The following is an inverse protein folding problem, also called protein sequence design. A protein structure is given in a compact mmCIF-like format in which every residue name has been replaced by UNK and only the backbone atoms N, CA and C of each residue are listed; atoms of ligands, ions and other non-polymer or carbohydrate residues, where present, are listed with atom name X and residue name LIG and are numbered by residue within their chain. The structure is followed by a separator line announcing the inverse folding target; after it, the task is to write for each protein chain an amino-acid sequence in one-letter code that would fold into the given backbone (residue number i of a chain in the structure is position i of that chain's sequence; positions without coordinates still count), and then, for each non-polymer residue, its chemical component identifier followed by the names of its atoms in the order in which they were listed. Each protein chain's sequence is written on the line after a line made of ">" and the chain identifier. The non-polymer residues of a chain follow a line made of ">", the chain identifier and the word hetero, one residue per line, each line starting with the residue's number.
data_IF_161603418224
#
_entry.id   IF_161603418224
#
_cell.length_a   1.000
_cell.length_b   1.000
_cell.length_c   1.000
_cell.angle_alpha   90.00
_cell.angle_beta   90.00
_cell.angle_gamma   90.00
#
_symmetry.space_group_name_H-M   'P 1'
#
loop_
_entity.id
_entity.type
_entity.pdbx_description
1 polymer ?
#
# COMPACT_ATOMS: atom_id res chain seq x y z
N UNK A 1 22.69 -22.73 7.66
CA UNK A 1 21.59 -22.71 7.03
C UNK A 1 21.08 -20.94 7.90
N UNK A 2 21.64 -20.19 6.42
CA UNK A 2 21.17 -18.32 6.62
C UNK A 2 19.19 -18.80 6.50
N UNK A 3 19.20 -18.44 7.76
CA UNK A 3 17.47 -18.26 7.29
C UNK A 3 17.09 -16.83 6.46
N UNK A 4 16.45 -17.28 5.17
CA UNK A 4 16.15 -16.44 4.33
C UNK A 4 14.99 -15.62 4.80
N UNK A 5 15.86 -14.43 5.05
CA UNK A 5 14.88 -13.08 5.91
C UNK A 5 12.96 -13.15 5.07
N UNK A 6 12.50 -12.93 5.71
CA UNK A 6 11.17 -12.36 5.25
C UNK A 6 11.52 -10.85 4.75
N UNK A 7 10.44 -10.94 3.64
CA UNK A 7 10.52 -9.56 2.93
C UNK A 7 10.30 -8.33 4.39
N UNK A 8 9.13 -8.43 5.03
CA UNK A 8 8.59 -8.07 6.02
C UNK A 8 10.23 -7.38 7.16
N UNK A 9 10.84 -8.74 7.54
CA UNK A 9 12.11 -8.34 8.25
C UNK A 9 13.32 -7.21 7.45
N UNK A 10 13.46 -7.63 6.05
CA UNK A 10 14.22 -6.70 5.10
C UNK A 10 13.94 -5.82 4.75
N UNK A 11 12.43 -5.21 5.01
CA UNK A 11 11.89 -3.77 4.91
C UNK A 11 12.40 -2.87 6.64
N UNK A 12 12.19 -4.07 7.41
CA UNK A 12 12.91 -3.21 9.23
C UNK A 12 11.31 -3.39 9.95
N UNK A 13 10.67 -4.55 9.62
CA UNK A 13 9.12 -4.42 10.26
C UNK A 13 8.63 -3.70 10.42
N UNK A 14 7.19 -3.44 11.06
CA UNK A 14 6.76 -2.39 11.46
C UNK A 14 6.67 -1.24 10.77
N UNK A 15 8.21 -0.98 10.97
CA UNK A 15 8.19 0.87 10.95
C UNK A 15 8.78 0.76 9.48
N UNK A 16 9.38 -0.26 9.05
CA UNK A 16 9.91 -0.09 7.66
C UNK A 16 8.16 -0.07 6.81
N UNK A 17 7.63 -1.18 6.92
CA UNK A 17 5.85 -1.09 6.09
C UNK A 17 5.21 0.05 5.94
N UNK A 18 5.05 0.85 7.52
CA UNK A 18 4.65 2.43 7.56
C UNK A 18 5.10 3.35 6.93
N UNK A 19 6.68 3.09 6.73
CA UNK A 19 7.26 4.24 5.62
C UNK A 19 7.03 3.91 4.36
N UNK A 20 6.93 2.80 3.97
CA UNK A 20 6.63 2.19 2.89
C UNK A 20 5.67 2.61 2.07
N UNK A 21 4.29 2.58 3.02
CA UNK A 21 2.93 2.59 2.91
C UNK A 21 3.01 4.60 3.00
N UNK A 22 3.96 5.10 3.81
CA UNK A 22 3.37 6.40 3.39
C UNK A 22 3.93 7.29 1.66
N UNK A 23 5.43 6.31 1.30
CA UNK A 23 5.61 6.84 0.16
C UNK A 23 4.84 6.34 -0.91
N UNK A 24 4.30 5.28 -0.78
CA UNK A 24 3.23 4.48 -1.70
C UNK A 24 1.76 5.69 -2.22
N UNK A 25 1.71 6.06 -0.72
CA UNK A 25 -0.07 6.82 -0.95
C UNK A 25 0.53 8.12 -1.46
N UNK A 26 1.97 8.75 -1.46
CA UNK A 26 2.68 9.68 -1.93
C UNK A 26 2.44 9.85 -3.46
N UNK A 27 2.98 8.68 -3.83
CA UNK A 27 3.55 8.09 -5.38
C UNK A 27 1.95 8.50 -5.55
N UNK A 28 1.14 7.61 -5.32
CA UNK A 28 -0.33 7.57 -5.92
C UNK A 28 -0.99 8.93 -5.92
N UNK A 29 -0.79 10.24 -4.93
CA UNK A 29 -1.27 11.24 -4.98
C UNK A 29 -0.26 11.83 -6.06
N UNK A 30 0.56 11.92 -6.42
CA UNK A 30 1.27 12.35 -7.80
C UNK A 30 1.71 11.70 -8.87
N UNK A 31 1.04 10.36 -9.06
CA UNK A 31 0.67 9.74 -10.39
C UNK A 31 0.01 10.26 -11.07
N UNK A 32 0.09 10.94 -12.73
CA UNK A 32 -0.83 11.70 -13.40
C UNK A 32 -2.21 10.54 -13.77
N UNK A 33 -2.11 9.65 -13.85
CA UNK A 33 -2.94 8.58 -13.98
C UNK A 33 -3.75 8.41 -13.23
N UNK A 34 -3.67 8.15 -11.55
CA UNK A 34 -4.42 8.08 -10.47
C UNK A 34 -4.65 8.95 -9.73
N UNK A 35 -3.98 9.90 -9.64
CA UNK A 35 -3.74 11.14 -8.23
C UNK A 35 -5.36 11.60 -8.49
N UNK A 36 -6.55 11.37 -9.35
CA UNK A 36 -7.75 11.98 -9.04
C UNK A 36 -8.21 11.50 -8.46
N UNK A 37 -7.81 10.24 -7.97
CA UNK A 37 -8.82 8.75 -6.61
C UNK A 37 -8.02 9.13 -5.52
N UNK A 38 -6.66 10.02 -5.35
CA UNK A 38 -6.16 9.49 -4.51
C UNK A 38 -6.02 11.07 -3.62
N UNK A 39 -5.96 12.10 -4.05
CA UNK A 39 -6.02 13.75 -4.32
C UNK A 39 -7.34 14.04 -3.03
N UNK A 40 -8.38 13.32 -2.76
CA UNK A 40 -9.51 14.12 -1.98
C UNK A 40 -9.65 13.58 -1.09
N UNK A 41 -8.53 12.12 -0.27
CA UNK A 41 -8.41 11.99 0.70
C UNK A 41 -7.25 12.96 1.75
N UNK A 42 -6.80 14.27 1.05
CA UNK A 42 -6.19 15.47 1.62
C UNK A 42 -7.17 15.97 2.32
N UNK A 43 -8.46 15.93 2.11
CA UNK A 43 -9.45 16.57 2.91
C UNK A 43 -10.24 15.68 3.73
N UNK A 44 -10.12 14.59 4.23
CA UNK A 44 -10.15 13.94 5.06
C UNK A 44 -8.86 12.70 5.82
N UNK A 45 -8.38 13.84 6.67
CA UNK A 45 -7.17 13.09 7.18
C UNK A 45 -7.44 11.98 7.97
N UNK A 46 -8.77 11.82 8.51
CA UNK A 46 -9.00 10.50 9.13
C UNK A 46 -9.35 9.35 8.18
N UNK A 47 -10.06 9.43 7.42
CA UNK A 47 -10.28 8.73 6.01
C UNK A 47 -8.77 7.86 5.58
N UNK A 48 -8.03 9.30 5.42
CA UNK A 48 -6.65 8.47 4.82
C UNK A 48 -5.65 7.79 5.89
N UNK A 49 -6.31 8.04 7.23
CA UNK A 49 -4.99 7.67 8.13
C UNK A 49 -5.41 6.16 8.13
N UNK A 50 -7.33 5.58 8.48
CA UNK A 50 -7.94 4.38 8.06
C UNK A 50 -7.45 3.74 6.63
N UNK A 51 -7.50 4.15 5.69
CA UNK A 51 -6.80 3.41 4.52
C UNK A 51 -4.79 3.07 4.48
N UNK A 52 -4.37 4.14 4.86
CA UNK A 52 -3.04 3.67 5.79
C UNK A 52 -2.94 2.22 6.59
N UNK A 53 -3.74 2.50 7.74
CA UNK A 53 -3.86 0.98 8.52
C UNK A 53 -3.93 -0.08 8.01
N UNK A 54 -5.07 0.23 6.77
CA UNK A 54 -5.83 -1.06 6.52
C UNK A 54 -4.01 -1.45 4.99
N UNK A 55 -3.73 -0.74 4.41
CA UNK A 55 -2.45 -0.65 3.77
C UNK A 55 -1.39 -1.50 4.40
N UNK A 56 -1.23 -0.97 5.59
CA UNK A 56 0.06 -1.40 6.65
C UNK A 56 -0.02 -3.14 6.63
N UNK A 57 -1.59 -3.36 7.32
CA UNK A 57 -1.83 -4.73 7.93
C UNK A 57 -1.64 -5.42 6.45
N UNK A 58 -2.21 -5.23 5.41
CA UNK A 58 -2.32 -6.07 3.80
C UNK A 58 -0.79 -6.58 3.71
N UNK A 59 0.24 -5.11 3.79
CA UNK A 59 1.27 -5.72 2.87
C UNK A 59 2.09 -6.05 4.50
N UNK A 60 1.94 -5.80 5.77
CA UNK A 60 2.37 -6.52 6.74
C UNK A 60 2.26 -7.96 6.84
N UNK A 61 1.10 -8.41 6.26
CA UNK A 61 0.34 -9.63 6.31
C UNK A 61 1.03 -10.45 5.35
N UNK A 62 1.18 -9.59 4.27
CA UNK A 62 1.73 -10.09 3.29
C UNK A 62 3.19 -10.49 2.70
N UNK A 63 3.87 -9.81 3.43
CA UNK A 63 5.48 -9.59 3.53
C UNK A 63 5.92 -10.86 4.54
N UNK A 64 4.76 -11.45 4.92
CA UNK A 64 5.57 -12.93 6.26
C UNK A 64 5.95 -11.64 7.30
N UNK A 65 4.84 -10.62 8.26
CA UNK A 65 4.85 -10.15 9.10
C UNK A 65 3.82 -10.76 9.92
N UNK A 66 3.79 -10.24 10.97
CA UNK A 66 2.78 -11.09 12.81
C UNK A 66 1.43 -10.09 12.25
N UNK A 67 1.37 -8.73 11.01
CA UNK A 67 0.32 -7.98 11.06
C UNK A 67 -0.69 -8.99 10.74
N UNK A 68 -2.06 -8.59 10.94
CA UNK A 68 -3.52 -9.62 10.52
C UNK A 68 -4.16 -8.38 9.71
N UNK A 69 -4.51 -8.95 8.54
CA UNK A 69 -5.62 -8.11 8.05
C UNK A 69 -6.46 -8.34 7.70
N UNK A 70 -7.45 -7.97 8.48
CA UNK A 70 -9.14 -8.18 8.94
C UNK A 70 -9.72 -6.67 8.07
N UNK A 71 -9.49 -6.70 7.23
CA UNK A 71 -10.13 -5.14 6.13
C UNK A 71 -10.85 -6.57 5.23
N UNK A 72 -11.62 -5.59 4.04
CA UNK A 72 -12.54 -6.13 2.74
C UNK A 72 -11.37 -6.55 2.05
N UNK A 73 -12.16 -7.63 1.58
CA UNK A 73 -11.05 -8.39 0.32
C UNK A 73 -10.60 -7.31 -0.68
N UNK A 74 -9.60 -7.51 -1.37
CA UNK A 74 -9.22 -6.76 -2.60
C UNK A 74 -10.39 -6.49 -3.31
N UNK A 75 -11.36 -7.63 -4.13
CA UNK A 75 -12.62 -7.17 -4.60
C UNK A 75 -13.12 -6.20 -3.92
N UNK A 76 -14.14 -6.75 -2.76
CA UNK A 76 -15.16 -6.14 -2.31
C UNK A 76 -14.66 -4.48 -1.58
N UNK A 77 -13.33 -3.99 -1.75
CA UNK A 77 -12.59 -3.04 -1.56
C UNK A 77 -12.62 -2.11 -2.55
N UNK A 78 -12.85 -2.39 -3.58
CA UNK A 78 -12.74 -1.49 -5.07
C UNK A 78 -13.61 -1.81 -5.83
N UNK A 79 -14.67 -2.94 -5.14
CA UNK A 79 -16.18 -3.11 -5.75
C UNK A 79 -16.95 -1.89 -6.13
N UNK A 80 -17.61 -1.45 -7.61
CA UNK A 80 -18.04 -0.31 -7.69
C UNK A 80 -17.48 1.13 -8.24
N UNK A 81 -15.32 0.88 -7.72
CA UNK A 81 -14.95 2.13 -8.39
C UNK A 81 -14.39 2.49 -9.73
N UNK A 82 -15.34 1.43 -10.65
CA UNK A 82 -15.14 1.52 -11.94
C UNK A 82 -13.53 1.61 -12.54
N UNK A 83 -12.92 0.67 -11.84
CA UNK A 83 -11.14 0.96 -11.92
C UNK A 83 -11.19 0.17 -13.23
N UNK A 84 -9.89 0.96 -14.05
CA UNK A 84 -10.08 0.02 -14.92
C UNK A 84 -8.86 -0.52 -15.42
N UNK A 85 -8.19 -1.16 -15.96
CA UNK A 85 -6.65 -1.81 -16.38
C UNK A 85 -5.33 -0.44 -16.51
N UNK A 86 -5.80 0.28 -16.72
CA UNK A 86 -4.86 1.36 -17.00
C UNK A 86 -4.23 2.08 -15.44
N UNK A 87 -5.64 1.58 -14.55
CA UNK A 87 -5.49 2.85 -13.22
C UNK A 87 -4.86 1.87 -12.25
N UNK A 88 -5.17 0.27 -12.60
CA UNK A 88 -4.68 -0.84 -11.72
C UNK A 88 -3.25 -0.73 -11.98
N UNK A 89 -2.54 -1.15 -13.21
CA UNK A 89 -1.14 -1.03 -13.59
C UNK A 89 -0.25 -0.08 -12.77
N UNK A 90 -1.24 1.05 -13.27
CA UNK A 90 0.05 2.61 -12.17
C UNK A 90 -0.45 2.09 -10.77
N UNK A 91 -0.99 1.71 -10.29
CA UNK A 91 -1.25 1.45 -8.35
C UNK A 91 -0.50 0.58 -8.49
N UNK A 92 -0.21 -0.79 -9.00
CA UNK A 92 1.05 -1.74 -9.22
C UNK A 92 2.65 -1.37 -9.08
N UNK A 93 2.40 -0.36 -10.22
CA UNK A 93 3.94 0.30 -10.90
C UNK A 93 4.43 1.11 -9.92
N UNK A 94 3.43 2.36 -9.09
CA UNK A 94 3.57 2.84 -8.19
C UNK A 94 4.19 2.53 -6.88
N UNK A 95 3.52 0.99 -6.39
CA UNK A 95 3.83 0.13 -5.06
C UNK A 95 4.95 -0.41 -5.10
N UNK A 96 5.20 -1.15 -6.82
CA UNK A 96 6.71 -1.91 -7.18
C UNK A 96 8.22 -1.05 -7.05
N UNK A 97 7.84 0.43 -7.82
CA UNK A 97 9.03 1.21 -7.70
C UNK A 97 9.20 1.76 -6.19
N UNK A 98 7.98 1.96 -5.59
CA UNK A 98 8.54 2.48 -3.91
C UNK A 98 9.12 1.09 -3.38
N UNK A 99 8.63 -0.10 -3.16
CA UNK A 99 9.25 -1.30 -2.71
C UNK A 99 10.55 -1.57 -3.27
N UNK A 100 11.18 -0.90 -4.27
CA UNK A 100 12.28 -1.51 -4.48
C UNK A 100 13.66 0.22 -4.19
N UNK A 101 12.82 0.97 -3.61
CA UNK A 101 13.81 1.94 -2.68
C UNK A 101 13.98 1.83 -1.47
N UNK A 102 12.93 0.75 -0.91
CA UNK A 102 13.05 0.48 0.55
C UNK A 102 13.54 -1.15 0.97
N UNK A 103 14.09 -2.07 -0.01
CA UNK A 103 14.26 -3.24 0.26
C UNK A 103 15.55 -3.22 -0.70
#
# INVERSE_FOLDING_TARGET
>A
MTVDQSLYERLGGATGVATLVDDIVEAHMSNPTIKARFIPYRENPDHLAKVRQHLRDFLGAGSGGPEQYNGRSMTDAHRGMNVNAQEYMAAIDDIMSTLEKHN
#
